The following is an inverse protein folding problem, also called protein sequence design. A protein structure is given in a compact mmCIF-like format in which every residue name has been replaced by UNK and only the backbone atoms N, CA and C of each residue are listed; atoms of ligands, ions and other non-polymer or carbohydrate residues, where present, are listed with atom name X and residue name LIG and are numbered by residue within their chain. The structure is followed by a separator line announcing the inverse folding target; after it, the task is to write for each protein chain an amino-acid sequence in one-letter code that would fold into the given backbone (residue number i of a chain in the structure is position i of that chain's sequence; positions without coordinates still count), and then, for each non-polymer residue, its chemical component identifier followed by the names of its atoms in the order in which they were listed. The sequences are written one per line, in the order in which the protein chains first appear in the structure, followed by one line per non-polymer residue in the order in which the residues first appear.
data_IF_532879925062
#
_entry.id   IF_532879925062
#
_cell.length_a   1.000
_cell.length_b   1.000
_cell.length_c   1.000
_cell.angle_alpha   90.00
_cell.angle_beta   90.00
_cell.angle_gamma   90.00
#
_symmetry.space_group_name_H-M   'P 1'
#
loop_
_entity.id
_entity.type
_entity.pdbx_description
1 polymer ?
#
# COMPACT_ATOMS: atom_id res chain seq x y z
N UNK A 1 2.23 13.01 62.01
CA UNK A 1 1.54 12.50 60.78
C UNK A 1 0.60 13.11 60.13
N UNK A 2 1.50 13.16 58.69
CA UNK A 2 1.78 13.62 57.62
C UNK A 2 1.86 13.35 56.37
N UNK A 3 0.71 12.51 55.99
CA UNK A 3 1.23 11.61 54.50
C UNK A 3 1.50 12.75 52.90
N UNK A 4 2.86 12.57 52.88
CA UNK A 4 2.38 12.83 51.32
C UNK A 4 3.37 11.48 50.59
N UNK A 5 2.49 10.70 49.73
CA UNK A 5 2.81 10.21 48.60
C UNK A 5 2.52 10.59 47.58
N UNK A 6 3.38 11.67 46.88
CA UNK A 6 3.78 11.69 45.50
C UNK A 6 4.80 12.49 45.03
N UNK A 7 5.10 10.72 44.49
CA UNK A 7 6.16 10.93 43.66
C UNK A 7 5.59 10.19 42.12
N UNK A 8 6.01 10.81 40.97
CA UNK A 8 5.03 10.29 39.97
C UNK A 8 5.23 9.39 39.17
N UNK A 9 4.36 8.60 38.54
CA UNK A 9 3.74 7.31 37.70
C UNK A 9 3.92 8.45 36.52
N UNK A 10 4.96 8.47 36.20
CA UNK A 10 5.02 9.03 34.22
C UNK A 10 6.08 8.55 33.92
N UNK A 11 6.32 7.44 33.78
CA UNK A 11 7.60 6.62 32.77
C UNK A 11 6.53 5.69 31.31
N UNK A 12 5.36 5.44 31.61
CA UNK A 12 5.15 3.79 30.91
C UNK A 12 4.61 4.57 29.23
N UNK A 13 4.82 5.83 28.95
CA UNK A 13 3.96 6.43 27.42
C UNK A 13 4.67 6.37 26.48
N UNK A 14 6.05 5.84 26.46
CA UNK A 14 7.39 6.13 25.34
C UNK A 14 6.93 4.85 24.79
N UNK A 15 6.64 3.82 24.66
CA UNK A 15 6.70 2.64 24.15
C UNK A 15 5.90 2.57 22.79
N UNK A 16 4.75 2.99 22.31
CA UNK A 16 4.12 2.96 21.10
C UNK A 16 4.16 3.75 19.95
N UNK A 17 5.23 4.10 19.65
CA UNK A 17 5.14 5.34 18.20
C UNK A 17 6.65 4.37 17.31
N UNK A 18 7.24 3.25 17.22
CA UNK A 18 7.30 2.61 16.50
C UNK A 18 6.07 2.22 15.21
N UNK A 19 5.70 3.28 14.75
CA UNK A 19 4.78 2.88 13.70
C UNK A 19 5.79 2.48 12.52
N UNK A 20 6.12 1.16 12.54
CA UNK A 20 7.28 0.74 11.33
C UNK A 20 6.21 0.64 10.02
N UNK A 21 7.15 1.68 9.60
CA UNK A 21 6.92 1.66 8.05
C UNK A 21 7.23 0.40 7.29
N UNK A 22 6.52 -0.55 7.43
CA UNK A 22 6.91 -2.05 6.76
C UNK A 22 6.15 -1.52 4.96
N UNK A 23 7.51 -1.65 4.56
CA UNK A 23 7.59 -1.38 3.18
C UNK A 23 6.13 -1.03 2.48
N UNK A 24 6.65 0.00 1.99
CA UNK A 24 5.10 0.69 1.22
C UNK A 24 5.17 -0.27 -0.20
N UNK A 25 4.69 -1.38 -0.89
CA UNK A 25 4.41 -1.77 -1.72
C UNK A 25 4.49 -0.64 -3.02
N UNK A 26 5.08 -0.36 -3.71
CA UNK A 26 5.39 0.16 -4.71
C UNK A 26 3.68 0.59 -5.86
N UNK A 27 3.65 2.04 -5.54
CA UNK A 27 2.17 2.18 -6.46
C UNK A 27 2.69 2.95 -7.39
N UNK A 28 2.31 2.57 -9.01
CA UNK A 28 2.33 3.27 -10.25
C UNK A 28 0.86 3.53 -9.96
N UNK A 29 0.82 5.13 -10.96
CA UNK A 29 -0.77 5.69 -11.14
C UNK A 29 -0.24 5.84 -12.99
N UNK A 30 -1.23 4.92 -13.21
CA UNK A 30 -1.57 4.66 -14.99
C UNK A 30 -3.19 4.84 -15.09
N UNK A 31 -3.09 6.21 -15.73
CA UNK A 31 -4.60 6.38 -15.83
C UNK A 31 -5.36 5.96 -17.53
N UNK A 32 -6.22 5.42 -17.49
CA UNK A 32 -6.79 4.98 -19.01
C UNK A 32 -5.63 4.09 -19.63
N UNK A 33 -4.82 3.47 -18.98
CA UNK A 33 -3.37 3.37 -19.72
C UNK A 33 -3.85 1.51 -20.68
N UNK A 34 -3.32 1.27 -21.86
CA UNK A 34 -3.28 -0.35 -21.91
C UNK A 34 -2.55 -1.39 -21.27
N UNK A 35 -2.98 -2.42 -21.38
CA UNK A 35 -2.45 -3.98 -20.66
C UNK A 35 -0.89 -3.66 -20.48
N UNK A 36 -0.20 -3.26 -21.72
CA UNK A 36 0.99 -2.82 -22.02
C UNK A 36 1.62 -1.72 -21.06
N UNK A 37 0.81 -1.02 -20.85
CA UNK A 37 2.06 0.39 -20.51
C UNK A 37 1.61 0.24 -18.74
N UNK A 38 0.26 -0.52 -18.46
CA UNK A 38 0.57 -1.21 -16.82
C UNK A 38 1.53 -1.69 -16.84
N UNK A 39 2.10 -2.69 -17.54
CA UNK A 39 3.38 -3.22 -17.50
C UNK A 39 4.55 -2.93 -17.41
N UNK A 40 4.54 -2.22 -17.74
CA UNK A 40 5.71 -1.15 -18.51
C UNK A 40 5.69 -0.21 -17.28
N UNK A 41 4.49 0.38 -16.69
CA UNK A 41 4.60 1.16 -15.52
C UNK A 41 5.22 0.59 -14.26
N UNK A 42 4.83 -0.98 -14.00
CA UNK A 42 4.99 -1.54 -13.16
C UNK A 42 6.55 -1.98 -13.29
N UNK A 43 7.03 -2.64 -14.27
CA UNK A 43 8.62 -3.06 -14.21
C UNK A 43 9.47 -1.83 -14.15
N UNK A 44 9.03 -0.61 -14.65
CA UNK A 44 9.84 0.61 -14.27
C UNK A 44 10.31 0.62 -12.37
N UNK A 45 9.42 0.65 -11.82
CA UNK A 45 9.39 0.64 -10.42
C UNK A 45 10.51 -0.04 -9.61
N UNK A 46 10.97 -1.84 -10.11
CA UNK A 46 11.98 -2.62 -9.89
C UNK A 46 11.92 -2.47 -8.06
N UNK A 47 10.51 -3.32 -8.53
CA UNK A 47 9.84 -3.65 -6.83
C UNK A 47 9.53 -5.23 -6.91
N UNK A 48 9.83 -5.96 -6.13
CA UNK A 48 8.77 -7.57 -6.37
C UNK A 48 7.36 -7.33 -6.09
N UNK A 49 6.80 -6.53 -5.90
CA UNK A 49 4.83 -6.25 -5.40
C UNK A 49 5.01 -4.54 -6.26
N UNK A 50 4.36 -4.72 -7.56
CA UNK A 50 3.78 -3.45 -7.50
C UNK A 50 2.85 -3.11 -7.82
N UNK A 51 1.40 -1.80 -7.77
CA UNK A 51 -0.11 -2.01 -7.96
C UNK A 51 -0.23 -0.78 -8.75
N UNK A 52 -0.62 -1.29 -9.94
CA UNK A 52 -1.16 -0.13 -10.73
C UNK A 52 -1.79 0.26 -10.74
N UNK A 53 -2.59 1.35 -10.63
CA UNK A 53 -3.88 2.11 -10.11
C UNK A 53 -4.28 3.41 -11.38
N UNK A 54 -5.34 2.77 -11.73
CA UNK A 54 -6.00 3.61 -13.07
C UNK A 54 -7.87 4.07 -12.24
N UNK A 55 -6.97 5.37 -12.16
CA UNK A 55 -8.62 5.98 -11.87
C UNK A 55 -10.01 6.36 -12.33
N UNK A 56 -9.13 6.30 -13.96
CA UNK A 56 -10.53 6.54 -14.83
C UNK A 56 -11.36 5.43 -14.71
N UNK A 57 -10.70 4.11 -14.89
CA UNK A 57 -11.42 2.74 -14.53
C UNK A 57 -11.45 2.34 -13.54
N UNK A 58 -11.07 2.99 -12.28
CA UNK A 58 -11.65 2.75 -10.77
C UNK A 58 -10.88 1.07 -10.42
N UNK A 59 -9.73 1.06 -11.36
CA UNK A 59 -9.00 -0.53 -10.41
C UNK A 59 -7.78 -0.20 -10.39
N UNK A 60 -7.38 -1.51 -10.03
CA UNK A 60 -6.48 -2.08 -9.61
C UNK A 60 -5.28 -2.79 -9.77
N UNK A 61 -4.25 -3.53 -10.52
CA UNK A 61 -4.03 -4.37 -10.90
C UNK A 61 -2.37 -4.70 -10.11
N UNK A 62 -2.17 -5.69 -9.45
CA UNK A 62 -1.07 -6.13 -8.90
C UNK A 62 -0.69 -6.61 -9.43
N UNK A 63 0.90 -6.34 -9.70
CA UNK A 63 2.39 -7.39 -10.80
C UNK A 63 3.74 -7.48 -9.67
N UNK A 64 3.83 -8.95 -9.99
CA UNK A 64 5.08 -9.54 -9.52
C UNK A 64 6.14 -9.50 -10.07
N UNK A 65 7.23 -9.58 -9.86
CA UNK A 65 8.42 -9.55 -9.99
C UNK A 65 9.13 -10.73 -9.76
N UNK A 66 9.77 -11.26 -10.42
CA UNK A 66 10.54 -12.61 -10.28
C UNK A 66 11.86 -11.91 -10.24
N UNK A 67 12.86 -12.93 -9.13
CA UNK A 67 14.51 -12.64 -9.68
C UNK A 67 15.22 -12.64 -10.27
N UNK A 68 14.51 -12.89 -11.96
CA UNK A 68 15.05 -12.99 -12.88
C UNK A 68 14.73 -11.38 -13.62
N UNK A 69 13.90 -10.64 -13.11
CA UNK A 69 13.07 -9.72 -13.94
C UNK A 69 11.94 -9.71 -14.82
N UNK A 70 11.44 -10.96 -15.04
CA UNK A 70 10.14 -11.78 -15.51
C UNK A 70 9.07 -10.61 -14.19
N UNK A 71 8.30 -9.76 -14.82
CA UNK A 71 6.94 -8.89 -14.12
C UNK A 71 5.83 -9.72 -14.74
N UNK A 72 4.97 -10.19 -13.87
CA UNK A 72 3.41 -10.83 -14.12
C UNK A 72 2.28 -10.09 -13.67
N UNK A 73 1.51 -10.20 -13.91
CA UNK A 73 0.33 -9.93 -13.69
C UNK A 73 -0.15 -11.39 -12.45
N UNK A 74 -0.94 -10.53 -11.13
CA UNK A 74 -1.54 -11.37 -10.14
C UNK A 74 -2.38 -11.07 -9.47
N UNK A 75 -3.04 -12.23 -9.03
CA UNK A 75 -4.53 -11.75 -8.63
C UNK A 75 -4.43 -10.25 -6.92
N UNK A 76 -4.92 -9.42 -6.56
CA UNK A 76 -4.88 -8.95 -5.38
C UNK A 76 -6.11 -9.48 -4.18
N UNK A 77 -5.16 -9.92 -3.35
CA UNK A 77 -5.88 -10.27 -2.11
C UNK A 77 -7.10 -9.25 -1.61
N UNK A 78 -7.88 -9.16 -0.80
CA UNK A 78 -9.22 -8.18 0.10
C UNK A 78 -8.49 -7.46 0.46
N UNK A 79 -6.98 -7.53 1.61
CA UNK A 79 -6.13 -7.16 2.11
C UNK A 79 -5.77 -6.19 1.01
N UNK A 80 -5.04 -6.11 0.13
CA UNK A 80 -4.69 -5.49 -0.55
C UNK A 80 -5.65 -4.14 -1.03
N UNK A 81 -6.51 -4.31 -2.01
CA UNK A 81 -7.15 -3.64 -2.23
C UNK A 81 -8.19 -2.67 -1.39
N UNK A 82 -8.51 -3.26 -0.05
CA UNK A 82 -8.78 -2.55 0.78
C UNK A 82 -7.57 -1.55 1.51
N UNK A 83 -6.41 -1.58 1.51
CA UNK A 83 -5.45 -1.00 1.97
C UNK A 83 -5.46 -0.03 0.73
N UNK A 84 -5.15 -0.27 -0.67
CA UNK A 84 -5.17 0.90 -1.47
C UNK A 84 -6.31 1.61 -1.62
N UNK A 85 -7.34 1.65 -1.37
CA UNK A 85 -8.32 2.18 -0.93
C UNK A 85 -8.45 2.91 0.60
N UNK A 86 -7.94 2.97 1.38
CA UNK A 86 -7.82 3.40 2.30
C UNK A 86 -6.70 4.38 2.34
N UNK A 87 -5.38 4.21 1.14
CA UNK A 87 -4.53 4.77 0.64
C UNK A 87 -5.30 6.38 -0.13
N UNK A 88 -5.65 6.05 -0.50
CA UNK A 88 -6.32 7.02 -1.78
C UNK A 88 -7.92 7.50 -1.49
N UNK A 89 -8.64 7.20 -0.32
CA UNK A 89 -9.95 8.05 0.03
C UNK A 89 -9.60 9.57 0.06
N UNK A 90 -8.58 10.31 -0.15
CA UNK A 90 -8.55 11.29 -0.95
C UNK A 90 -9.00 11.85 -2.28
N UNK A 91 -8.97 11.18 -2.86
CA UNK A 91 -9.69 10.69 -3.84
C UNK A 91 -11.29 10.26 -4.49
N UNK A 92 -11.83 10.26 -3.22
CA UNK A 92 -13.49 9.14 -2.98
C UNK A 92 -13.57 8.82 -4.17
N UNK A 93 -12.91 7.90 -4.57
CA UNK A 93 -12.99 7.01 -5.58
C UNK A 93 -13.10 5.27 -4.74
N UNK A 94 -13.34 4.61 -5.15
CA UNK A 94 -13.22 3.27 -5.35
C UNK A 94 -12.89 2.49 -5.62
N UNK A 95 -11.78 1.83 -5.87
CA UNK A 95 -10.91 1.09 -6.56
C UNK A 95 -11.61 -0.37 -6.23
N UNK A 96 -11.45 -1.12 -7.44
CA UNK A 96 -11.81 -2.48 -7.81
C UNK A 96 -10.56 -3.09 -8.31
N UNK A 97 -10.32 -4.50 -7.58
CA UNK A 97 -9.01 -5.29 -8.04
C UNK A 97 -9.49 -5.71 -9.49
N UNK A 98 -8.50 -5.50 -10.18
CA UNK A 98 -8.63 -6.59 -12.31
C UNK A 98 -8.77 -8.18 -11.76
N UNK A 99 -9.31 -8.73 -12.41
CA UNK A 99 -9.65 -10.38 -12.49
C UNK A 99 -9.03 -10.39 -13.29
N UNK A 100 -7.92 -11.90 -13.70
CA UNK A 100 -7.47 -12.75 -14.32
C UNK A 100 -7.89 -14.21 -14.76
#
# INVERSE_FOLDING_TARGET
MKITLTAPLMMATLLFSAASFAGMNSVALCNDCSKSAALEAATALENNNVYVVDFVKRTAQKYVSDSKGNTIAANMSLGEITRLNQQFDYRKTYLHAVKH
#
